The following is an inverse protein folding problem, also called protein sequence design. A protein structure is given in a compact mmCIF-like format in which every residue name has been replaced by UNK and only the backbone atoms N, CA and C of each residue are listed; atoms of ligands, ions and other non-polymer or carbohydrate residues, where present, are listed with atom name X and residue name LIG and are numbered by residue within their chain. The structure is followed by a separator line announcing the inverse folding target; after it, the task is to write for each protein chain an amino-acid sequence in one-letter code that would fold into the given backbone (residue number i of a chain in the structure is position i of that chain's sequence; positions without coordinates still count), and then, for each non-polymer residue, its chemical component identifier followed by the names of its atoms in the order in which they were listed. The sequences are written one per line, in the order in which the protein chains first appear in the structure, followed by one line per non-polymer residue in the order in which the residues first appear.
data_IF_286440042564
#
_entry.id   IF_286440042564
#
_cell.length_a   1.000
_cell.length_b   1.000
_cell.length_c   1.000
_cell.angle_alpha   90.00
_cell.angle_beta   90.00
_cell.angle_gamma   90.00
#
_symmetry.space_group_name_H-M   'P 1'
#
loop_
_entity.id
_entity.type
_entity.pdbx_description
1 polymer ?
#
# COMPACT_ATOMS: atom_id res chain seq x y z
N UNK A 1 17.27 39.06 -55.29
CA UNK A 1 17.48 39.55 -53.91
C UNK A 1 16.40 40.79 -54.30
N UNK A 2 15.28 39.92 -53.23
CA UNK A 2 13.88 40.71 -52.94
C UNK A 2 13.55 40.18 -51.22
N UNK A 3 13.22 40.59 -50.46
CA UNK A 3 12.34 39.83 -49.34
C UNK A 3 10.52 40.31 -49.51
N UNK A 4 9.95 39.16 -49.64
CA UNK A 4 8.50 38.71 -49.48
C UNK A 4 8.59 37.34 -48.99
N UNK A 5 7.75 36.86 -47.74
CA UNK A 5 6.79 37.36 -47.26
C UNK A 5 6.75 36.66 -46.01
N UNK A 6 6.48 37.47 -44.88
CA UNK A 6 5.70 36.95 -43.54
C UNK A 6 4.39 36.53 -43.50
N UNK A 7 4.27 35.39 -43.64
CA UNK A 7 3.10 34.65 -43.58
C UNK A 7 2.41 33.96 -41.56
N UNK A 8 2.03 34.65 -40.93
CA UNK A 8 1.37 34.76 -39.74
C UNK A 8 0.50 33.47 -39.35
N UNK A 9 0.31 32.35 -39.61
CA UNK A 9 -0.64 31.68 -39.38
C UNK A 9 -1.24 31.66 -38.24
N UNK A 10 -2.44 32.08 -37.94
CA UNK A 10 -3.16 32.06 -36.84
C UNK A 10 -3.70 30.45 -36.55
N UNK A 11 -2.84 30.15 -35.30
CA UNK A 11 -3.17 28.98 -34.60
C UNK A 11 -4.78 28.77 -34.36
N UNK A 12 -5.65 28.64 -34.25
CA UNK A 12 -6.73 28.48 -34.22
C UNK A 12 -7.58 27.53 -32.67
N UNK A 13 -7.72 27.72 -31.33
CA UNK A 13 -7.86 27.16 -30.25
C UNK A 13 -8.75 26.00 -30.31
N UNK A 14 -8.31 25.33 -30.36
CA UNK A 14 -8.79 23.85 -30.29
C UNK A 14 -10.13 23.78 -28.83
N UNK A 15 -11.60 23.90 -29.44
CA UNK A 15 -12.46 23.80 -28.59
C UNK A 15 -12.83 22.21 -28.14
N UNK A 16 -13.51 21.87 -27.32
CA UNK A 16 -13.49 20.28 -27.33
C UNK A 16 -14.83 20.52 -27.86
N UNK A 17 -15.56 19.42 -28.08
CA UNK A 17 -17.00 18.87 -28.50
C UNK A 17 -18.13 18.87 -27.32
N UNK A 18 -18.98 19.65 -26.97
CA UNK A 18 -20.07 19.81 -26.43
C UNK A 18 -20.80 18.52 -25.82
N UNK A 19 -20.25 17.81 -24.95
CA UNK A 19 -21.71 16.78 -24.88
C UNK A 19 -22.83 16.99 -23.83
N UNK A 20 -23.45 17.80 -24.84
CA UNK A 20 -25.15 18.13 -24.46
C UNK A 20 -26.28 17.10 -25.40
N UNK A 21 -26.56 15.97 -25.14
CA UNK A 21 -27.56 15.85 -26.22
C UNK A 21 -27.82 13.99 -25.62
N UNK A 22 -27.56 13.41 -24.91
CA UNK A 22 -28.65 12.39 -24.52
C UNK A 22 -30.00 12.37 -23.52
N UNK A 23 -30.88 11.78 -25.05
CA UNK A 23 -32.30 11.94 -23.74
C UNK A 23 -32.35 11.12 -22.75
N UNK A 24 -33.16 10.98 -21.88
CA UNK A 24 -33.68 10.04 -20.80
C UNK A 24 -34.36 8.97 -21.53
N UNK A 25 -33.70 7.91 -21.11
CA UNK A 25 -33.99 6.34 -21.76
C UNK A 25 -34.52 6.05 -20.70
N UNK A 26 -36.17 5.78 -20.62
CA UNK A 26 -36.95 5.38 -19.48
C UNK A 26 -36.82 3.95 -19.24
N UNK A 27 -36.44 3.71 -18.55
CA UNK A 27 -36.21 2.07 -18.07
C UNK A 27 -37.62 1.87 -16.98
N UNK A 28 -38.93 1.73 -17.44
CA UNK A 28 -39.99 0.80 -16.83
C UNK A 28 -39.64 -0.32 -17.00
N UNK A 29 -39.10 -1.24 -15.89
CA UNK A 29 -38.82 -2.92 -15.47
C UNK A 29 -39.26 -2.49 -14.33
N UNK A 30 -40.27 -3.63 -14.39
CA UNK A 30 -41.67 -3.84 -12.90
C UNK A 30 -40.19 -4.96 -12.19
N UNK A 31 -39.76 -4.46 -10.53
CA UNK A 31 -39.80 -5.97 -9.81
C UNK A 31 -40.82 -5.13 -8.43
N UNK A 32 -41.92 -5.63 -8.60
CA UNK A 32 -42.76 -6.30 -7.51
C UNK A 32 -41.94 -6.63 -6.34
N UNK A 33 -42.46 -5.68 -5.58
CA UNK A 33 -41.58 -5.64 -4.10
C UNK A 33 -42.44 -5.74 -3.06
N UNK A 34 -42.57 -7.60 -2.99
CA UNK A 34 -44.09 -7.89 -2.37
C UNK A 34 -44.01 -7.15 -0.56
N UNK A 35 -44.96 -6.38 -0.30
CA UNK A 35 -44.91 -5.80 0.81
C UNK A 35 -45.58 -7.01 1.78
N UNK A 36 -44.95 -7.30 2.74
CA UNK A 36 -45.85 -7.79 3.94
C UNK A 36 -45.15 -7.05 5.29
N UNK A 37 -46.10 -6.48 5.55
CA UNK A 37 -45.65 -5.57 6.78
C UNK A 37 -45.94 -5.77 8.33
N UNK A 38 -45.25 -5.76 9.42
CA UNK A 38 -46.21 -4.96 9.98
C UNK A 38 -45.69 -3.96 11.52
N UNK A 39 -45.93 -3.20 11.62
CA UNK A 39 -45.79 -1.61 12.98
C UNK A 39 -45.55 -2.63 14.25
N UNK A 40 -44.98 -2.26 14.75
CA UNK A 40 -44.63 -2.13 16.26
C UNK A 40 -43.97 -1.02 17.41
N UNK A 41 -45.19 -0.43 17.53
CA UNK A 41 -45.18 1.02 18.00
C UNK A 41 -44.25 0.65 19.67
N UNK A 42 -43.00 1.97 19.57
CA UNK A 42 -42.75 2.84 20.95
C UNK A 42 -42.93 1.99 22.72
N UNK A 43 -42.29 2.27 23.18
CA UNK A 43 -41.84 3.51 23.91
C UNK A 43 -40.32 3.89 24.24
N UNK A 44 -40.26 4.96 23.88
CA UNK A 44 -39.65 6.26 24.81
C UNK A 44 -38.96 5.62 25.89
N UNK A 45 -37.68 5.38 26.07
CA UNK A 45 -37.14 5.18 27.34
C UNK A 45 -36.47 5.98 27.87
N UNK A 46 -36.29 6.83 29.34
CA UNK A 46 -35.20 8.07 29.14
C UNK A 46 -33.51 7.85 29.25
N UNK A 47 -32.68 9.36 28.94
CA UNK A 47 -31.59 9.22 28.71
C UNK A 47 -30.91 8.87 30.09
N UNK A 48 -29.83 8.42 30.66
CA UNK A 48 -29.54 8.35 31.81
C UNK A 48 -28.26 9.66 31.66
N UNK A 49 -28.87 10.66 32.10
CA UNK A 49 -28.07 11.82 32.68
C UNK A 49 -26.87 10.99 33.71
N UNK A 50 -25.74 11.50 32.87
CA UNK A 50 -24.12 10.92 33.75
C UNK A 50 -23.81 12.51 34.33
N UNK A 51 -23.83 12.39 35.62
CA UNK A 51 -22.82 14.16 35.81
C UNK A 51 -21.53 14.02 35.35
N UNK A 52 -20.82 15.11 35.00
CA UNK A 52 -20.12 15.44 34.53
C UNK A 52 -19.26 15.57 36.12
N UNK A 53 -18.54 15.07 36.45
CA UNK A 53 -17.83 14.96 37.45
C UNK A 53 -16.13 15.90 36.81
N UNK A 54 -16.71 17.21 37.18
CA UNK A 54 -14.99 17.98 36.50
C UNK A 54 -14.60 17.71 37.67
N UNK A 55 -13.70 17.07 37.56
CA UNK A 55 -12.61 17.27 39.20
C UNK A 55 -11.45 18.17 38.26
N UNK A 56 -11.55 19.31 38.92
CA UNK A 56 -11.00 20.32 38.65
C UNK A 56 -10.12 20.09 40.00
N UNK A 57 -8.73 20.09 39.44
CA UNK A 57 -7.47 19.70 40.01
C UNK A 57 -6.93 21.08 40.01
N UNK A 58 -7.70 21.69 40.78
CA UNK A 58 -7.32 22.86 41.91
C UNK A 58 -5.90 22.67 42.54
N UNK A 59 -4.73 23.29 41.69
CA UNK A 59 -3.56 23.52 42.56
C UNK A 59 -3.62 24.40 43.92
N UNK A 60 -2.76 23.29 44.59
CA UNK A 60 -2.90 23.90 46.29
C UNK A 60 -1.75 24.78 45.82
N UNK A 61 -2.46 26.19 45.76
CA UNK A 61 -1.49 27.07 46.30
C UNK A 61 -0.97 26.83 47.20
N UNK A 62 0.39 27.64 47.23
CA UNK A 62 1.11 28.58 47.91
C UNK A 62 0.67 28.52 49.47
N UNK A 63 1.99 27.55 49.62
CA UNK A 63 2.29 27.51 51.27
C UNK A 63 3.53 27.04 51.34
N UNK A 64 4.70 27.32 50.42
CA UNK A 64 6.44 27.24 51.13
C UNK A 64 6.69 28.26 52.11
N UNK A 65 6.01 27.69 52.78
CA UNK A 65 6.23 28.14 54.33
C UNK A 65 7.75 28.61 54.65
N UNK A 66 8.61 29.73 54.48
CA UNK A 66 9.58 29.71 54.62
C UNK A 66 10.51 29.59 55.55
N UNK A 67 9.98 28.07 55.93
CA UNK A 67 11.60 28.01 56.85
C UNK A 67 12.74 28.06 57.13
N UNK A 68 13.02 29.25 57.00
CA UNK A 68 14.61 29.75 57.27
C UNK A 68 14.75 28.59 58.22
N UNK A 69 16.19 27.80 58.45
CA UNK A 69 16.54 26.96 59.50
C UNK A 69 17.67 28.46 60.06
N UNK A 70 16.53 28.95 61.34
CA UNK A 70 17.50 30.08 61.97
C UNK A 70 18.77 28.91 62.68
N UNK A 71 19.88 29.68 62.47
CA UNK A 71 21.06 28.63 62.68
C UNK A 71 21.74 29.44 64.37
N UNK A 72 21.01 28.96 65.18
CA UNK A 72 21.21 29.65 66.53
C UNK A 72 22.37 28.65 67.20
N UNK A 73 23.81 29.71 67.57
CA UNK A 73 24.74 29.81 68.36
C UNK A 73 24.81 28.51 68.94
N UNK A 74 24.36 27.39 69.47
CA UNK A 74 25.08 26.73 70.78
C UNK A 74 23.29 26.12 70.77
N UNK A 75 23.66 24.14 70.33
CA UNK A 75 21.76 23.69 71.12
C UNK A 75 22.28 22.43 70.46
N UNK A 76 22.52 21.19 71.56
CA UNK A 76 21.79 20.01 71.67
C UNK A 76 21.75 18.95 69.98
N UNK A 77 22.81 18.22 70.24
CA UNK A 77 22.53 17.25 69.22
C UNK A 77 21.47 15.86 70.04
N UNK A 78 20.65 16.49 68.97
CA UNK A 78 18.87 16.03 68.95
C UNK A 78 18.88 14.43 68.79
N UNK A 79 19.71 13.16 68.64
CA UNK A 79 19.29 11.92 68.56
C UNK A 79 18.17 11.76 68.02
N UNK A 80 17.93 11.85 66.76
CA UNK A 80 17.30 11.16 65.65
C UNK A 80 16.45 9.60 65.85
N UNK A 81 15.37 9.94 65.73
CA UNK A 81 15.06 8.29 66.19
C UNK A 81 15.46 7.66 65.04
N UNK A 82 16.72 6.34 66.01
CA UNK A 82 17.03 5.01 65.03
C UNK A 82 16.22 4.66 64.22
N UNK A 83 16.43 4.91 63.12
CA UNK A 83 15.23 4.52 61.82
C UNK A 83 15.78 2.86 62.13
N UNK A 84 14.73 2.35 62.36
CA UNK A 84 14.76 0.50 62.25
C UNK A 84 15.47 0.28 61.06
N UNK A 85 16.51 -0.91 61.31
CA UNK A 85 16.78 -0.82 60.34
C UNK A 85 15.94 -1.28 58.65
N UNK A 86 15.54 -1.00 57.82
CA UNK A 86 14.53 -1.50 56.93
C UNK A 86 15.06 -3.18 56.68
N UNK A 87 14.34 -4.13 56.73
CA UNK A 87 14.55 -5.12 57.09
C UNK A 87 14.93 -5.88 55.49
N UNK A 88 15.81 -6.40 55.57
CA UNK A 88 16.54 -6.95 54.08
C UNK A 88 15.63 -7.34 53.41
N UNK A 89 14.34 -7.93 53.60
CA UNK A 89 13.19 -8.63 52.86
C UNK A 89 12.39 -7.14 52.42
N UNK A 90 12.05 -6.25 53.02
CA UNK A 90 11.60 -5.25 52.21
C UNK A 90 12.36 -4.99 51.14
N UNK A 91 13.64 -4.60 50.92
CA UNK A 91 14.60 -3.99 50.59
C UNK A 91 14.75 -5.27 49.23
N UNK A 92 14.66 -6.59 49.23
CA UNK A 92 14.56 -6.80 47.94
C UNK A 92 13.45 -6.82 47.48
N UNK A 93 12.08 -7.06 47.99
CA UNK A 93 11.10 -7.10 47.41
C UNK A 93 10.83 -5.79 46.44
N UNK A 94 11.12 -4.62 46.61
CA UNK A 94 10.67 -3.55 46.27
C UNK A 94 12.03 -3.49 45.01
N UNK A 95 12.87 -4.10 44.80
CA UNK A 95 13.59 -4.62 43.49
C UNK A 95 13.45 -5.25 42.67
N UNK A 96 12.56 -6.38 42.31
CA UNK A 96 11.90 -7.59 41.63
C UNK A 96 10.78 -6.94 40.98
N UNK A 97 9.60 -6.20 41.85
CA UNK A 97 8.56 -5.47 41.07
C UNK A 97 9.12 -4.33 40.39
N UNK A 98 10.38 -3.66 40.25
CA UNK A 98 10.80 -1.95 39.28
C UNK A 98 11.60 -3.03 38.49
N UNK A 99 12.12 -4.21 38.70
CA UNK A 99 12.74 -5.04 37.51
C UNK A 99 11.60 -5.55 36.52
N UNK A 100 10.56 -6.15 36.67
CA UNK A 100 9.34 -6.58 36.11
C UNK A 100 8.60 -5.29 35.30
N UNK A 101 8.33 -4.45 36.04
CA UNK A 101 7.86 -3.24 35.39
C UNK A 101 8.66 -2.42 34.55
N UNK A 102 10.18 -2.45 34.44
CA UNK A 102 10.96 -2.04 33.40
C UNK A 102 10.86 -3.06 32.07
N UNK A 103 10.62 -5.00 32.24
CA UNK A 103 11.00 -5.10 31.63
C UNK A 103 9.69 -5.74 30.77
N UNK A 104 8.54 -4.93 31.20
CA UNK A 104 7.17 -5.36 30.68
C UNK A 104 7.03 -4.18 29.79
N UNK A 105 7.60 -2.69 30.31
CA UNK A 105 8.05 -1.63 29.39
C UNK A 105 8.81 -1.66 28.11
N UNK A 106 9.75 -2.57 28.37
CA UNK A 106 10.62 -2.53 27.27
C UNK A 106 9.87 -3.58 25.90
N UNK A 107 9.35 -4.98 26.58
CA UNK A 107 8.71 -5.60 25.40
C UNK A 107 7.54 -5.07 24.98
N UNK A 108 7.02 -4.19 25.43
CA UNK A 108 5.67 -3.39 25.15
C UNK A 108 6.12 -2.67 23.84
N UNK A 109 7.28 -2.03 23.89
CA UNK A 109 7.83 -0.75 23.25
C UNK A 109 8.53 -1.24 21.80
N UNK A 110 9.20 -2.61 22.16
CA UNK A 110 9.37 -3.48 21.17
C UNK A 110 8.19 -3.90 20.37
N UNK A 111 7.31 -4.91 21.33
CA UNK A 111 5.64 -4.75 20.23
C UNK A 111 5.36 -4.32 19.88
N UNK A 112 5.16 -2.70 19.98
CA UNK A 112 4.74 -1.66 19.59
C UNK A 112 5.66 -1.96 17.87
N UNK A 113 6.86 -1.15 18.23
CA UNK A 113 8.03 -1.16 16.94
C UNK A 113 7.88 -2.62 15.93
N UNK A 114 7.55 -3.41 16.72
CA UNK A 114 7.71 -4.68 15.60
C UNK A 114 6.13 -4.76 14.97
N UNK A 115 5.01 -4.13 16.05
CA UNK A 115 3.60 -4.07 14.96
C UNK A 115 3.79 -3.40 13.99
N UNK A 116 4.36 -1.84 14.16
CA UNK A 116 4.33 -0.60 13.09
C UNK A 116 5.11 -1.23 12.25
N UNK A 117 6.38 -2.25 12.44
CA UNK A 117 6.90 -2.98 10.75
C UNK A 117 6.09 -3.74 9.91
N UNK A 118 5.67 -4.70 11.00
CA UNK A 118 4.39 -5.47 10.05
C UNK A 118 3.60 -4.92 8.98
N UNK A 119 2.86 -3.80 10.18
CA UNK A 119 2.03 -3.06 9.27
C UNK A 119 1.99 -2.33 8.38
N UNK A 120 3.23 -1.71 8.37
CA UNK A 120 4.24 -0.77 7.44
C UNK A 120 4.50 -2.15 5.86
N UNK A 121 5.34 -3.39 6.34
CA UNK A 121 5.84 -3.72 5.41
C UNK A 121 4.46 -4.63 4.34
N UNK A 122 3.45 -4.96 4.82
CA UNK A 122 1.84 -5.47 4.91
C UNK A 122 1.65 -4.17 3.93
N UNK A 123 1.28 -2.65 4.16
CA UNK A 123 0.57 -1.63 3.95
C UNK A 123 1.41 -1.76 2.40
N UNK A 124 2.53 -1.62 2.13
CA UNK A 124 3.92 -1.42 0.94
C UNK A 124 3.38 -2.58 -0.15
N UNK A 125 2.85 -3.93 0.41
CA UNK A 125 2.72 -4.55 -0.40
C UNK A 125 1.59 -4.53 -0.91
N UNK A 126 -0.06 -4.08 0.01
CA UNK A 126 -1.19 -4.00 -0.50
C UNK A 126 -1.06 -2.83 -1.25
N UNK A 127 -0.53 -1.59 -1.11
CA UNK A 127 -0.19 -0.63 -1.77
C UNK A 127 0.45 -0.77 -3.40
N UNK A 128 1.18 -1.60 -3.43
CA UNK A 128 2.07 -1.90 -4.47
C UNK A 128 0.67 -2.71 -5.70
N UNK A 129 0.34 -3.69 -4.90
CA UNK A 129 -0.92 -4.75 -5.43
C UNK A 129 -1.95 -3.82 -6.37
N UNK A 130 -2.13 -2.76 -5.15
CA UNK A 130 -3.19 -1.29 -6.19
C UNK A 130 -2.39 -0.87 -7.31
N UNK A 131 -1.02 -0.67 -7.16
CA UNK A 131 -0.47 0.15 -8.43
C UNK A 131 -0.54 -1.09 -9.80
N UNK A 132 -0.14 -2.25 -9.43
CA UNK A 132 -0.14 -3.38 -10.40
C UNK A 132 -1.39 -3.68 -11.23
N UNK A 133 -2.19 -3.43 -10.10
CA UNK A 133 -4.00 -3.82 -10.55
C UNK A 133 -4.46 -2.68 -11.09
N UNK A 134 -3.58 -1.44 -11.33
CA UNK A 134 -4.27 -0.12 -12.04
C UNK A 134 -4.52 -0.67 -13.50
N UNK A 135 -5.91 -0.07 -13.83
CA UNK A 135 -5.90 -0.65 -15.64
C UNK A 135 -4.61 -0.77 -16.34
N UNK A 136 -4.09 0.44 -16.55
CA UNK A 136 -2.65 1.26 -17.02
C UNK A 136 -1.62 -0.14 -17.05
N UNK A 137 -1.32 -0.03 -15.73
CA UNK A 137 -0.11 -1.22 -15.73
C UNK A 137 -0.90 -2.87 -15.79
N UNK A 138 -1.68 -2.84 -15.51
CA UNK A 138 -2.37 -4.48 -15.88
C UNK A 138 -2.80 -4.58 -17.13
N UNK A 139 -2.95 -3.56 -17.92
CA UNK A 139 -3.13 -4.01 -19.30
C UNK A 139 -1.65 -4.18 -20.33
N UNK A 140 -1.10 -3.32 -19.85
CA UNK A 140 0.49 -3.19 -20.66
C UNK A 140 1.06 -4.87 -20.16
N UNK A 141 0.80 -5.09 -18.93
CA UNK A 141 1.26 -6.38 -18.46
C UNK A 141 0.64 -7.63 -19.42
N UNK A 142 -0.51 -7.50 -19.30
CA UNK A 142 -1.06 -8.63 -19.98
C UNK A 142 -0.65 -8.24 -21.68
N UNK A 143 -0.61 -7.19 -22.19
CA UNK A 143 -0.27 -7.42 -23.35
C UNK A 143 1.09 -8.20 -23.67
N UNK A 144 1.55 -7.37 -22.57
CA UNK A 144 3.12 -8.30 -22.81
C UNK A 144 2.83 -9.85 -22.99
N UNK A 145 1.95 -10.25 -22.02
CA UNK A 145 2.50 -12.11 -21.29
C UNK A 145 1.61 -12.59 -22.54
N UNK A 146 0.25 -11.52 -23.44
CA UNK A 146 -0.62 -12.52 -24.06
C UNK A 146 0.16 -12.67 -25.81
N UNK A 147 1.30 -11.73 -26.16
CA UNK A 147 2.14 -11.60 -27.29
C UNK A 147 2.63 -13.22 -27.28
N UNK A 148 3.55 -13.50 -26.53
CA UNK A 148 4.05 -15.33 -26.65
C UNK A 148 2.81 -16.42 -26.51
N UNK A 149 1.95 -16.11 -25.70
CA UNK A 149 1.00 -17.05 -25.59
C UNK A 149 -0.31 -17.50 -26.28
N UNK A 150 -0.39 -16.11 -27.31
CA UNK A 150 -2.34 -16.36 -28.32
C UNK A 150 -1.33 -17.07 -29.55
N UNK A 151 0.08 -16.91 -29.56
CA UNK A 151 0.44 -17.62 -31.19
C UNK A 151 0.29 -16.20 -32.44
N UNK A 152 -0.14 -15.18 -31.61
CA UNK A 152 -0.82 -13.72 -32.31
C UNK A 152 -0.45 -13.41 -33.61
N UNK A 153 1.25 -13.76 -33.67
CA UNK A 153 1.92 -13.51 -34.50
C UNK A 153 2.13 -14.77 -35.73
N UNK A 154 1.92 -15.97 -35.24
CA UNK A 154 1.63 -16.65 -36.24
C UNK A 154 -0.37 -16.93 -37.22
N UNK A 155 -1.30 -16.71 -36.57
CA UNK A 155 -2.10 -16.45 -36.86
C UNK A 155 -2.30 -15.80 -37.68
N UNK A 156 -1.86 -14.36 -37.46
CA UNK A 156 -1.65 -12.88 -38.33
C UNK A 156 -0.94 -13.06 -39.58
N UNK A 157 -0.28 -13.90 -39.30
CA UNK A 157 0.76 -14.40 -40.51
C UNK A 157 -0.10 -15.31 -41.46
N UNK A 158 -0.46 -16.17 -41.04
CA UNK A 158 -1.41 -17.18 -41.94
C UNK A 158 -2.88 -16.69 -42.30
N UNK A 159 -3.37 -15.68 -41.54
CA UNK A 159 -4.70 -15.12 -41.77
C UNK A 159 -4.99 -13.45 -42.64
N UNK A 160 -3.91 -12.76 -42.63
CA UNK A 160 -3.54 -11.41 -42.79
C UNK A 160 -4.76 -11.65 -43.96
N UNK A 161 -4.10 -12.18 -44.91
CA UNK A 161 -4.47 -11.71 -46.49
C UNK A 161 -5.94 -11.98 -46.59
N UNK A 162 -6.44 -12.94 -45.45
CA UNK A 162 -7.98 -13.40 -45.47
C UNK A 162 -8.55 -12.10 -44.81
N UNK A 163 -8.14 -11.69 -43.66
CA UNK A 163 -8.71 -10.82 -43.17
C UNK A 163 -9.04 -9.29 -43.54
N UNK A 164 -8.16 -9.16 -44.59
CA UNK A 164 -8.16 -7.70 -45.48
C UNK A 164 -9.44 -7.70 -46.53
N UNK A 165 -9.13 -9.24 -46.85
CA UNK A 165 -9.95 -9.37 -48.12
C UNK A 165 -11.77 -9.40 -47.76
N UNK A 166 -12.03 -10.07 -46.42
CA UNK A 166 -13.12 -10.11 -45.78
C UNK A 166 -13.41 -8.82 -44.88
N UNK A 167 -12.43 -7.68 -45.08
CA UNK A 167 -12.26 -6.32 -44.34
C UNK A 167 -13.22 -5.74 -45.75
N UNK A 168 -12.37 -5.45 -47.14
CA UNK A 168 -12.77 -4.94 -48.33
C UNK A 168 -14.63 -5.18 -48.56
N UNK A 169 -15.02 -6.57 -48.19
CA UNK A 169 -15.76 -7.51 -48.78
C UNK A 169 -17.38 -6.84 -47.53
N UNK A 170 -16.73 -6.71 -46.81
CA UNK A 170 -17.81 -5.52 -45.63
C UNK A 170 -18.11 -4.87 -45.55
N UNK A 171 -19.31 -4.48 -46.08
CA UNK A 171 -19.87 -2.81 -46.16
C UNK A 171 -20.26 -2.73 -44.91
N UNK A 172 -19.26 -1.82 -43.91
CA UNK A 172 -19.47 -1.39 -42.52
C UNK A 172 -19.76 -2.88 -41.52
N UNK A 173 -19.51 -3.61 -41.65
CA UNK A 173 -20.03 -4.91 -40.92
C UNK A 173 -18.17 -5.05 -40.19
N UNK A 174 -18.72 -5.14 -38.58
CA UNK A 174 -17.20 -5.26 -37.92
C UNK A 174 -17.09 -7.25 -37.94
N UNK A 175 -15.22 -7.28 -38.27
CA UNK A 175 -15.18 -8.55 -38.86
C UNK A 175 -14.51 -9.32 -37.45
N UNK A 176 -15.00 -10.40 -37.44
CA UNK A 176 -14.35 -11.38 -36.05
C UNK A 176 -13.14 -12.26 -36.45
N UNK A 177 -12.52 -12.08 -35.95
CA UNK A 177 -11.29 -12.92 -35.90
C UNK A 177 -11.07 -13.94 -35.18
N UNK A 178 -12.02 -14.96 -36.54
CA UNK A 178 -11.95 -16.26 -35.79
C UNK A 178 -11.17 -17.43 -35.44
N UNK A 179 -9.97 -16.78 -35.37
CA UNK A 179 -9.07 -18.27 -35.41
C UNK A 179 -8.79 -17.91 -33.88
N UNK A 180 -8.54 -16.35 -33.42
CA UNK A 180 -8.05 -16.31 -32.30
C UNK A 180 -9.65 -16.66 -31.12
N UNK A 181 -8.88 -16.97 -29.68
CA UNK A 181 -9.64 -16.97 -29.12
C UNK A 181 -11.01 -16.37 -28.20
N UNK A 182 -10.30 -15.28 -28.26
CA UNK A 182 -11.52 -14.14 -27.83
C UNK A 182 -11.87 -13.50 -29.33
N UNK A 183 -13.20 -14.15 -29.15
CA UNK A 183 -14.03 -13.71 -30.27
C UNK A 183 -13.86 -11.86 -30.34
N UNK A 184 -13.10 -11.14 -31.28
CA UNK A 184 -12.60 -9.48 -31.20
C UNK A 184 -12.85 -9.46 -32.39
N UNK A 185 -14.12 -8.36 -32.63
CA UNK A 185 -14.69 -7.74 -33.40
C UNK A 185 -13.81 -6.36 -33.93
N UNK A 186 -13.37 -6.37 -34.98
CA UNK A 186 -13.01 -5.45 -35.53
C UNK A 186 -13.74 -4.29 -36.54
N UNK A 187 -14.32 -3.08 -36.33
CA UNK A 187 -14.32 -2.70 -37.57
C UNK A 187 -14.25 -2.86 -39.11
N UNK A 188 -14.50 -3.08 -40.19
CA UNK A 188 -14.15 -3.31 -41.25
C UNK A 188 -13.42 -2.28 -41.68
N UNK A 189 -14.18 -1.01 -41.71
CA UNK A 189 -13.46 0.33 -42.17
C UNK A 189 -11.67 0.29 -41.00
N UNK A 190 -11.50 0.28 -39.86
CA UNK A 190 -10.35 0.59 -39.26
C UNK A 190 -9.17 -0.99 -39.82
N UNK A 191 -10.16 -2.24 -39.91
CA UNK A 191 -9.49 -3.45 -40.58
C UNK A 191 -8.50 -2.68 -41.61
N UNK A 192 -9.32 -2.60 -42.64
CA UNK A 192 -8.70 -2.32 -44.40
C UNK A 192 -7.72 -1.59 -43.89
N UNK A 193 -7.18 -0.34 -43.30
CA UNK A 193 -6.61 0.65 -43.05
C UNK A 193 -5.38 0.59 -42.03
N UNK A 194 -5.34 -0.66 -41.79
CA UNK A 194 -4.64 -0.88 -40.42
C UNK A 194 -3.44 -1.73 -41.37
N UNK A 195 -2.08 -2.02 -40.67
CA UNK A 195 -0.88 -3.02 -41.34
C UNK A 195 -1.55 -3.77 -40.42
N UNK A 196 -0.36 -5.14 -40.54
CA UNK A 196 -0.30 -5.88 -39.53
C UNK A 196 0.12 -5.86 -38.51
N UNK A 197 1.16 -5.28 -37.92
CA UNK A 197 1.71 -4.57 -37.01
C UNK A 197 0.44 -3.74 -35.92
N UNK A 198 -0.24 -3.04 -36.57
CA UNK A 198 -1.35 -2.43 -35.82
C UNK A 198 -2.64 -3.78 -35.67
N UNK A 199 -2.80 -4.05 -36.70
CA UNK A 199 -4.15 -5.47 -35.97
C UNK A 199 -3.05 -5.70 -34.73
N UNK A 200 -2.27 -6.51 -34.76
CA UNK A 200 -1.55 -7.03 -33.62
C UNK A 200 -2.01 -6.37 -32.73
N UNK A 201 -1.26 -5.19 -32.46
CA UNK A 201 -1.14 -4.32 -31.43
C UNK A 201 -2.82 -4.22 -30.96
N UNK A 202 -3.56 -3.68 -31.79
CA UNK A 202 -5.14 -3.48 -31.49
C UNK A 202 -5.93 -4.97 -30.87
N UNK A 203 -5.18 -5.92 -31.30
CA UNK A 203 -6.17 -7.53 -31.10
C UNK A 203 -5.56 -7.83 -29.76
N UNK A 204 -4.17 -7.84 -29.47
CA UNK A 204 -3.38 -7.86 -28.06
C UNK A 204 -4.20 -6.78 -27.01
N UNK A 205 -4.18 -5.62 -27.12
CA UNK A 205 -4.58 -4.47 -26.87
C UNK A 205 -6.45 -4.76 -26.34
N UNK A 206 -7.25 -4.67 -26.79
CA UNK A 206 -8.37 -5.23 -26.74
C UNK A 206 -8.82 -6.42 -25.89
N UNK A 207 -8.04 -7.52 -26.39
CA UNK A 207 -7.59 -8.99 -25.49
C UNK A 207 -7.43 -8.46 -23.94
N UNK A 208 -6.51 -7.68 -23.53
CA UNK A 208 -5.79 -7.42 -22.53
C UNK A 208 -6.74 -6.89 -21.59
N UNK A 209 -7.58 -5.82 -22.53
CA UNK A 209 -8.60 -5.28 -21.67
C UNK A 209 -9.80 -5.77 -21.39
N UNK A 210 -10.84 -6.57 -22.76
CA UNK A 210 -11.06 -8.15 -21.90
C UNK A 210 -10.87 -9.07 -20.49
N UNK A 211 -9.82 -9.07 -20.67
CA UNK A 211 -9.23 -9.48 -19.38
C UNK A 211 -9.22 -8.95 -18.15
N UNK A 212 -9.19 -7.84 -18.43
CA UNK A 212 -9.16 -6.90 -17.15
C UNK A 212 -10.01 -6.82 -16.91
N UNK A 213 -11.32 -6.75 -17.38
CA UNK A 213 -12.65 -6.50 -16.99
C UNK A 213 -13.77 -7.87 -17.04
N UNK A 214 -13.25 -8.84 -17.52
CA UNK A 214 -14.38 -9.80 -17.45
C UNK A 214 -13.05 -11.39 -16.88
N UNK A 215 -11.63 -11.13 -16.61
CA UNK A 215 -10.96 -12.44 -15.60
C UNK A 215 -9.99 -13.30 -17.52
N UNK A 216 -9.65 -13.78 -16.56
CA UNK A 216 -8.85 -15.12 -17.55
C UNK A 216 -10.23 -16.03 -18.12
N UNK A 217 -11.64 -16.60 -17.09
CA UNK A 217 -12.36 -16.97 -17.36
C UNK A 217 -13.12 -17.28 -18.99
N UNK A 218 -12.95 -16.09 -19.37
CA UNK A 218 -13.21 -15.63 -20.97
C UNK A 218 -12.81 -16.72 -21.45
N UNK A 219 -11.48 -17.22 -21.52
CA UNK A 219 -10.20 -18.00 -22.12
C UNK A 219 -10.69 -19.49 -22.60
N UNK A 220 -11.50 -20.08 -21.46
CA UNK A 220 -11.45 -20.78 -21.02
C UNK A 220 -12.75 -21.58 -21.97
N UNK A 221 -12.58 -21.77 -22.98
CA UNK A 221 -13.35 -22.80 -24.04
C UNK A 221 -14.03 -24.12 -23.02
N UNK A 222 -15.14 -24.48 -22.74
CA UNK A 222 -15.52 -25.77 -21.52
C UNK A 222 -14.79 -26.54 -21.94
N UNK A 223 -13.95 -27.21 -22.99
CA UNK A 223 -13.15 -28.45 -22.87
C UNK A 223 -12.09 -28.44 -22.49
N UNK A 224 -11.47 -27.58 -21.76
CA UNK A 224 -10.00 -27.20 -21.19
C UNK A 224 -10.10 -27.94 -19.49
N UNK A 225 -9.52 -29.56 -19.74
CA UNK A 225 -9.81 -30.30 -18.67
C UNK A 225 -8.68 -29.90 -17.46
N UNK A 226 -9.16 -29.74 -15.86
CA UNK A 226 -8.68 -29.38 -14.93
C UNK A 226 -6.83 -29.46 -14.93
N UNK A 227 -6.33 -28.28 -15.65
CA UNK A 227 -4.70 -28.60 -15.61
C UNK A 227 -4.21 -28.51 -14.46
N UNK A 228 -2.89 -28.78 -14.25
CA UNK A 228 -2.35 -29.02 -12.39
C UNK A 228 -1.95 -27.54 -12.35
N UNK A 229 -1.81 -27.37 -11.10
CA UNK A 229 -1.72 -25.73 -10.09
C UNK A 229 -0.76 -25.44 -10.81
N UNK A 230 0.33 -26.50 -10.87
CA UNK A 230 2.29 -26.31 -11.82
C UNK A 230 2.09 -26.01 -12.72
N UNK A 231 1.49 -26.17 -13.67
CA UNK A 231 1.50 -25.96 -15.13
C UNK A 231 1.85 -24.64 -14.95
N UNK A 232 2.53 -24.21 -16.18
CA UNK A 232 2.57 -23.04 -17.39
C UNK A 232 1.49 -22.02 -17.12
N UNK A 233 0.43 -22.84 -17.63
CA UNK A 233 -1.06 -22.22 -17.64
C UNK A 233 -1.65 -21.70 -16.89
N UNK A 234 -1.47 -23.00 -15.37
CA UNK A 234 -2.01 -22.21 -14.01
C UNK A 234 -0.93 -21.50 -13.10
N UNK A 235 0.08 -21.13 -13.26
CA UNK A 235 0.89 -19.58 -13.56
C UNK A 235 0.32 -18.30 -13.99
N UNK A 236 -0.11 -18.71 -14.99
CA UNK A 236 -0.67 -17.42 -16.01
C UNK A 236 -2.31 -16.95 -15.14
N UNK A 237 -3.24 -18.51 -15.37
CA UNK A 237 -3.97 -18.34 -14.82
C UNK A 237 -4.68 -17.28 -12.77
N UNK A 238 -3.50 -18.08 -12.47
CA UNK A 238 -3.07 -17.19 -11.15
C UNK A 238 -2.84 -16.36 -11.28
N UNK A 239 -1.70 -15.95 -12.17
CA UNK A 239 -1.19 -14.14 -12.39
C UNK A 239 -1.95 -13.13 -13.04
N UNK A 240 -2.52 -13.54 -14.10
CA UNK A 240 -3.33 -12.46 -14.78
C UNK A 240 -4.52 -12.43 -14.23
N UNK A 241 -5.11 -13.82 -13.09
CA UNK A 241 -6.19 -14.18 -12.18
C UNK A 241 -6.06 -12.49 -11.54
N UNK A 242 -4.71 -12.42 -11.02
CA UNK A 242 -5.28 -11.21 -10.39
C UNK A 242 -5.03 -9.94 -10.82
N UNK A 243 -4.43 -9.74 -12.40
CA UNK A 243 -5.18 -8.32 -12.94
C UNK A 243 -6.17 -8.14 -13.31
N UNK A 244 -7.76 -8.06 -12.57
CA UNK A 244 -8.29 -8.05 -12.72
C UNK A 244 -9.34 -6.86 -12.31
N UNK A 245 -9.53 -6.02 -12.75
CA UNK A 245 -10.83 -4.79 -11.73
C UNK A 245 -11.26 -5.07 -11.06
N UNK A 246 -12.28 -6.43 -10.60
CA UNK A 246 -12.32 -6.92 -8.92
C UNK A 246 -11.08 -6.85 -7.71
N UNK A 247 -10.02 -7.35 -8.63
CA UNK A 247 -8.92 -7.53 -7.34
C UNK A 247 -8.25 -6.17 -7.54
N UNK A 248 -8.51 -5.60 -8.34
CA UNK A 248 -7.67 -3.88 -8.39
C UNK A 248 -8.55 -3.19 -6.75
N UNK A 249 -10.17 -3.36 -6.90
CA UNK A 249 -11.06 -3.09 -6.07
C UNK A 249 -10.82 -3.58 -4.63
N UNK A 250 -10.54 -5.04 -4.59
CA UNK A 250 -10.06 -5.71 -3.15
C UNK A 250 -8.50 -5.03 -2.65
N UNK A 251 -7.83 -4.93 -3.35
CA UNK A 251 -6.52 -4.78 -3.44
C UNK A 251 -6.40 -2.72 -2.78
N UNK A 252 -7.78 -2.31 -3.24
CA UNK A 252 -7.77 -0.94 -2.23
C UNK A 252 -8.46 -0.88 -1.17
N UNK A 253 -9.13 -2.07 -1.03
CA UNK A 253 -10.21 -2.39 0.48
C UNK A 253 -9.21 -2.39 1.22
N UNK A 254 -8.28 -3.59 1.03
CA UNK A 254 -7.08 -4.00 2.27
C UNK A 254 -5.88 -3.14 2.21
N UNK A 255 -6.14 -1.76 1.03
CA UNK A 255 -4.92 -0.80 1.71
C UNK A 255 -5.35 0.23 2.10
N UNK A 256 -6.86 0.02 2.47
CA UNK A 256 -7.20 1.30 2.92
C UNK A 256 -7.57 0.59 4.57
N UNK A 257 -7.89 -0.84 4.78
CA UNK A 257 -8.05 -1.18 6.24
C UNK A 257 -6.43 -1.43 7.02
N UNK A 258 -5.16 -1.76 5.98
CA UNK A 258 -3.99 -1.65 6.70
C UNK A 258 -3.50 -0.21 6.84
N UNK A 259 -4.19 0.75 6.20
CA UNK A 259 -3.89 2.05 6.40
C UNK A 259 -4.42 2.67 7.53
N UNK A 260 -5.86 2.16 8.25
CA UNK A 260 -6.77 2.72 9.30
C UNK A 260 -6.16 1.66 10.66
N UNK A 261 -4.95 1.21 10.77
CA UNK A 261 -4.47 0.23 11.21
C UNK A 261 -2.93 0.49 11.91
N UNK A 262 -2.36 1.32 10.50
CA UNK A 262 -1.05 1.65 10.50
C UNK A 262 -1.13 3.01 11.69
N UNK A 263 -2.20 4.05 10.92
CA UNK A 263 -2.21 5.15 12.28
C UNK A 263 -2.57 5.24 13.23
N UNK A 264 -3.03 4.09 14.12
CA UNK A 264 -3.09 3.92 15.46
C UNK A 264 -1.64 3.49 16.00
N UNK A 265 -0.79 2.36 15.08
CA UNK A 265 -0.23 2.01 15.37
C UNK A 265 1.36 2.87 15.61
N UNK A 266 1.21 4.16 14.53
CA UNK A 266 1.88 5.25 14.49
C UNK A 266 1.77 6.08 15.62
N UNK A 267 0.46 6.56 16.20
CA UNK A 267 0.14 7.61 17.08
C UNK A 267 0.87 6.80 18.51
N UNK A 268 0.08 5.75 18.52
CA UNK A 268 1.12 4.54 19.30
C UNK A 268 2.82 4.74 19.46
N UNK A 269 3.90 4.33 18.35
CA UNK A 269 4.76 4.66 18.42
C UNK A 269 4.87 6.22 18.63
N UNK A 270 4.15 7.46 18.64
CA UNK A 270 4.35 8.89 18.94
C UNK A 270 4.00 8.90 20.35
N UNK A 271 3.37 7.67 20.75
CA UNK A 271 3.33 8.55 22.17
C UNK A 271 3.71 7.57 23.47
N UNK A 272 5.00 6.61 22.81
CA UNK A 272 5.79 5.70 23.72
C UNK A 272 6.82 6.55 24.01
N UNK A 273 7.19 6.95 25.31
CA UNK A 273 8.48 7.47 24.89
C UNK A 273 8.95 8.88 25.17
N UNK A 274 9.94 10.13 25.50
CA UNK A 274 10.29 11.17 25.74
C UNK A 274 10.98 11.65 24.45
N UNK A 275 10.72 12.68 23.74
CA UNK A 275 11.39 13.75 22.90
C UNK A 275 11.99 12.65 21.54
N UNK A 276 13.40 11.86 21.58
CA UNK A 276 13.79 11.65 20.63
C UNK A 276 13.79 10.21 20.32
N UNK A 277 13.06 9.47 21.92
CA UNK A 277 13.15 8.16 22.16
C UNK A 277 11.73 7.60 21.13
N UNK A 278 10.66 8.50 21.06
CA UNK A 278 9.26 8.64 20.20
C UNK A 278 9.69 8.61 18.25
N UNK A 279 10.63 9.77 18.28
CA UNK A 279 11.23 9.62 16.64
C UNK A 279 11.91 8.54 16.23
N UNK A 280 12.83 8.33 17.24
CA UNK A 280 13.54 6.64 17.16
C UNK A 280 12.77 5.67 17.06
N UNK A 281 11.73 5.81 17.73
CA UNK A 281 10.94 3.75 17.69
C UNK A 281 9.90 4.12 16.29
N UNK A 282 9.39 5.17 15.98
CA UNK A 282 8.46 5.26 14.92
C UNK A 282 9.26 5.43 13.05
N UNK A 283 10.74 6.01 13.64
CA UNK A 283 11.78 5.47 12.49
C UNK A 283 12.27 4.38 12.23
N UNK A 284 12.67 3.42 13.35
CA UNK A 284 13.26 2.14 13.18
C UNK A 284 11.69 1.02 12.82
N UNK A 285 10.35 1.18 13.10
CA UNK A 285 9.73 0.92 12.63
C UNK A 285 9.11 0.78 11.25
N UNK A 286 9.16 2.05 10.85
CA UNK A 286 9.11 2.27 9.00
C UNK A 286 10.56 1.69 8.57
N UNK A 287 11.48 2.14 9.39
CA UNK A 287 12.72 1.23 8.40
C UNK A 287 13.03 -0.25 8.61
N UNK A 288 12.42 -0.94 9.26
CA UNK A 288 12.32 -2.32 9.61
C UNK A 288 11.62 -2.43 8.66
N UNK A 289 10.06 -2.27 8.50
CA UNK A 289 9.19 -2.40 7.59
C UNK A 289 9.33 -2.72 5.98
N UNK A 290 10.25 -1.63 5.96
CA UNK A 290 10.06 -0.91 4.13
C UNK A 290 11.55 -1.74 4.16
N UNK A 291 12.62 -2.03 4.94
CA UNK A 291 13.86 -2.67 4.50
C UNK A 291 13.58 -4.40 4.59
N UNK A 292 12.95 -4.47 5.53
CA UNK A 292 12.56 -6.01 6.14
C UNK A 292 11.94 -6.68 4.57
N UNK A 293 10.51 -5.84 4.32
CA UNK A 293 10.30 -6.41 2.89
C UNK A 293 11.09 -6.56 1.91
N UNK A 294 12.15 -5.27 1.66
CA UNK A 294 12.93 -5.30 0.14
C UNK A 294 13.75 -6.69 0.32
N UNK A 295 14.25 -6.73 1.64
CA UNK A 295 15.33 -7.80 1.61
C UNK A 295 14.33 -9.06 1.51
N UNK A 296 13.35 -9.27 1.86
CA UNK A 296 12.59 -10.48 1.89
C UNK A 296 12.58 -10.86 0.03
N UNK A 297 11.78 -9.63 -0.67
CA UNK A 297 11.26 -9.53 -2.03
C UNK A 297 12.91 -9.85 -2.60
N UNK A 298 13.66 -9.19 -2.60
CA UNK A 298 14.88 -9.64 -3.03
C UNK A 298 15.61 -11.18 -2.84
N UNK A 299 15.71 -11.57 -1.55
CA UNK A 299 15.33 -13.09 -1.16
C UNK A 299 14.78 -13.91 -2.46
N UNK A 300 13.09 -13.81 -2.48
CA UNK A 300 12.44 -14.76 -2.89
C UNK A 300 12.57 -14.79 -4.60
N UNK A 301 12.96 -12.77 -5.12
CA UNK A 301 13.54 -12.70 -6.82
C UNK A 301 14.68 -13.94 -6.91
N UNK A 302 15.42 -13.81 -5.95
CA UNK A 302 16.78 -15.13 -6.16
C UNK A 302 16.40 -16.16 -5.99
N UNK A 303 15.45 -16.81 -5.18
CA UNK A 303 14.75 -17.98 -5.35
C UNK A 303 13.90 -18.15 -6.60
N UNK A 304 13.34 -17.65 -6.98
CA UNK A 304 12.48 -17.11 -8.43
C UNK A 304 13.28 -17.61 -9.44
N UNK A 305 14.60 -16.94 -9.87
CA UNK A 305 15.52 -17.37 -11.16
C UNK A 305 16.27 -18.49 -10.25
N UNK A 306 16.28 -18.96 -9.56
CA UNK A 306 16.69 -20.48 -9.31
C UNK A 306 15.93 -21.70 -9.56
N UNK A 307 14.21 -21.55 -9.84
CA UNK A 307 13.18 -22.10 -9.65
C UNK A 307 12.79 -22.09 -10.94
N UNK A 308 12.80 -20.79 -11.70
CA UNK A 308 12.54 -20.65 -13.27
C UNK A 308 13.34 -21.03 -14.51
N UNK A 309 14.65 -21.03 -14.05
CA UNK A 309 15.94 -20.70 -14.64
C UNK A 309 15.92 -22.21 -15.96
N UNK A 310 14.75 -22.65 -16.35
CA UNK A 310 14.81 -23.43 -17.54
C UNK A 310 14.88 -22.49 -19.67
N UNK A 311 15.80 -23.35 -20.18
CA UNK A 311 16.08 -22.78 -21.20
C UNK A 311 14.71 -22.83 -22.48
N UNK A 312 13.81 -22.52 -21.51
CA UNK A 312 12.57 -21.89 -22.25
C UNK A 312 11.94 -21.01 -22.52
N UNK A 313 11.86 -20.21 -23.38
CA UNK A 313 11.61 -18.59 -23.88
C UNK A 313 10.33 -18.47 -22.94
N UNK A 314 9.44 -19.37 -22.77
CA UNK A 314 8.65 -19.03 -21.88
C UNK A 314 8.77 -18.72 -20.46
N UNK A 315 9.62 -19.78 -19.95
CA UNK A 315 9.94 -19.19 -18.40
C UNK A 315 10.85 -17.74 -18.27
N UNK A 316 11.69 -17.63 -19.61
CA UNK A 316 12.25 -16.09 -19.40
C UNK A 316 11.16 -15.01 -19.76
N UNK A 317 10.18 -15.30 -20.28
CA UNK A 317 8.94 -14.23 -20.22
C UNK A 317 8.06 -14.18 -18.99
N UNK A 318 7.88 -15.03 -18.56
CA UNK A 318 7.15 -15.09 -17.11
C UNK A 318 8.24 -14.71 -15.92
N UNK A 319 9.46 -14.86 -15.76
CA UNK A 319 10.64 -14.65 -14.93
C UNK A 319 10.76 -12.84 -15.15
N UNK A 320 11.01 -12.57 -16.71
CA UNK A 320 10.32 -11.02 -16.94
C UNK A 320 9.89 -10.05 -16.31
N UNK A 321 8.34 -10.81 -16.21
CA UNK A 321 6.76 -9.93 -15.97
C UNK A 321 6.76 -10.47 -14.34
N UNK A 322 7.38 -11.14 -13.91
CA UNK A 322 7.36 -11.42 -12.20
C UNK A 322 8.71 -10.29 -11.30
N UNK A 323 9.62 -10.51 -12.07
CA UNK A 323 10.90 -9.55 -12.09
C UNK A 323 10.44 -7.89 -12.08
N UNK A 324 9.95 -7.50 -12.95
CA UNK A 324 9.02 -6.16 -13.22
C UNK A 324 8.01 -6.23 -12.18
N UNK A 325 7.59 -6.79 -12.25
CA UNK A 325 6.11 -6.74 -11.03
C UNK A 325 6.64 -6.32 -9.60
N UNK A 326 7.49 -7.75 -9.07
CA UNK A 326 8.62 -7.19 -7.81
C UNK A 326 9.03 -6.06 -7.83
N UNK A 327 9.39 -4.85 -8.95
CA UNK A 327 10.17 -3.82 -9.01
C UNK A 327 9.00 -2.98 -8.23
N UNK A 328 8.37 -2.84 -8.38
CA UNK A 328 7.33 -1.58 -7.82
C UNK A 328 7.53 -1.97 -6.05
N UNK A 329 6.77 -2.94 -5.13
CA UNK A 329 7.10 -3.18 -4.02
C UNK A 329 8.49 -2.87 -3.59
N UNK A 330 9.45 -3.53 -4.13
CA UNK A 330 10.68 -2.74 -3.97
C UNK A 330 11.17 -1.42 -3.70
N UNK A 331 10.66 -0.76 -5.06
CA UNK A 331 11.23 0.55 -4.58
C UNK A 331 10.59 1.16 -3.91
N UNK A 332 9.06 0.85 -3.33
CA UNK A 332 8.01 1.68 -2.54
C UNK A 332 9.02 1.50 -1.01
N UNK A 333 9.58 -0.27 -0.82
CA UNK A 333 9.80 -0.69 0.61
C UNK A 333 11.62 -0.14 0.92
N UNK A 334 11.56 0.47 -0.85
CA UNK A 334 13.42 1.56 -0.28
C UNK A 334 13.17 2.38 -0.02
N UNK A 335 11.61 3.22 -0.18
CA UNK A 335 11.44 4.69 0.32
C UNK A 335 11.30 4.86 1.64
N UNK A 336 9.81 3.82 1.81
CA UNK A 336 9.60 3.78 3.41
C UNK A 336 10.82 3.28 4.28
N UNK A 337 12.23 2.49 3.60
CA UNK A 337 13.00 2.04 4.52
C UNK A 337 13.72 3.59 4.69
N UNK A 338 14.32 4.17 3.54
CA UNK A 338 14.76 5.31 3.90
C UNK A 338 14.71 6.62 4.52
N UNK A 339 13.19 6.71 3.85
CA UNK A 339 12.56 7.58 5.33
C UNK A 339 12.60 7.56 6.20
N UNK A 340 12.12 6.44 6.73
CA UNK A 340 12.31 5.66 8.13
C UNK A 340 13.90 5.59 8.64
N UNK A 341 14.47 5.54 8.21
CA UNK A 341 16.01 5.27 8.54
C UNK A 341 16.79 7.00 8.64
N UNK A 342 16.19 7.77 7.87
CA UNK A 342 16.26 9.10 7.93
C UNK A 342 15.82 9.88 9.57
N UNK A 343 14.71 9.42 9.68
CA UNK A 343 14.05 9.58 10.85
C UNK A 343 14.95 9.44 12.42
N UNK A 344 15.28 7.44 11.71
CA UNK A 344 16.03 7.39 12.62
C UNK A 344 17.41 7.92 13.01
N UNK A 345 18.34 7.99 11.85
CA UNK A 345 19.67 8.81 12.07
C UNK A 345 19.61 10.12 12.67
N UNK A 346 18.33 10.93 12.51
CA UNK A 346 17.89 12.28 12.82
C UNK A 346 17.95 12.44 14.24
N UNK A 347 16.98 11.17 14.84
CA UNK A 347 16.52 11.02 16.79
C UNK A 347 18.19 10.61 17.35
N UNK A 348 18.64 9.88 16.32
CA UNK A 348 20.37 9.26 17.32
C UNK A 348 21.33 10.58 17.31
N UNK A 349 21.22 11.75 16.03
CA UNK A 349 22.27 12.55 16.01
C UNK A 349 21.72 13.64 17.05
N UNK A 350 20.71 13.95 17.12
CA UNK A 350 19.70 14.91 18.52
C UNK A 350 20.03 14.33 19.35
N UNK A 351 20.67 12.87 19.84
CA UNK A 351 20.20 12.70 21.16
C UNK A 351 21.75 12.82 21.63
N UNK A 352 22.82 12.73 20.77
CA UNK A 352 24.10 12.57 20.52
C UNK A 352 24.70 14.11 21.04
N UNK A 353 23.46 14.71 20.32
CA UNK A 353 24.33 16.34 20.17
C UNK A 353 23.80 17.10 22.01
N UNK A 354 22.71 16.86 22.28
CA UNK A 354 21.92 16.98 23.30
C UNK A 354 23.03 16.16 24.65
N UNK A 355 24.00 15.21 24.80
CA UNK A 355 24.67 14.33 25.43
C UNK A 355 25.73 14.91 25.19
N UNK A 356 26.38 15.83 24.27
CA UNK A 356 27.81 16.49 23.96
C UNK A 356 27.01 17.96 24.55
N UNK A 357 25.99 18.47 24.67
CA UNK A 357 25.86 19.85 25.00
C UNK A 357 25.44 19.42 26.92
N UNK A 358 25.51 18.49 27.33
CA UNK A 358 25.15 18.41 28.78
C UNK A 358 26.00 18.22 29.14
N UNK A 359 27.34 17.85 29.06
CA UNK A 359 28.04 17.08 29.19
C UNK A 359 29.19 18.71 29.47
N UNK A 360 29.62 19.40 28.75
CA UNK A 360 29.80 20.95 28.47
C UNK A 360 29.34 21.86 29.63
N UNK A 361 28.02 21.77 29.65
CA UNK A 361 27.60 22.20 31.19
C UNK A 361 28.15 21.94 32.89
N UNK A 362 28.02 21.03 32.58
CA UNK A 362 28.98 19.86 33.62
C UNK A 362 30.38 20.37 34.23
N UNK A 363 30.79 20.12 33.05
CA UNK A 363 32.42 20.61 33.03
C UNK A 363 32.41 22.47 33.58
N UNK A 364 31.72 23.01 33.13
CA UNK A 364 31.58 24.29 33.41
C UNK A 364 31.06 24.89 34.75
N UNK A 365 30.36 23.62 35.14
CA UNK A 365 30.16 24.16 36.74
C UNK A 365 31.04 23.75 37.67
N UNK A 366 31.89 22.65 37.02
CA UNK A 366 33.15 22.02 38.36
C UNK A 366 33.87 23.13 37.86
N UNK A 367 34.39 23.73 37.33
CA UNK A 367 35.47 24.99 37.22
C UNK A 367 35.09 26.60 37.71
N UNK A 368 34.14 26.53 37.98
CA UNK A 368 33.80 27.84 39.01
C UNK A 368 33.46 27.71 40.19
#
# INVERSE_FOLDING_TARGET
MSPDERGAGESSPWEPPDRRGEPPGEYAGEQTVEATGQPSTAPLSPAPTTPVRRVQNRAPGAAREILRPVRGPGGRVRSGPRRAPATWAARSSFRVADEDARLHRQMSRWMGVGGLALVTGLLIVAWSAVQLTGRSHATQVLEQTLAPLSDVDRLLERDYATLQTQAQAADDTSVIVQSYPLGIAIPAAELSQMSRDEIRARVLSVSAERIYESGVGTFTREDAGQGSFFSPSGVFELTAGQLTARNHTIAIIIAVLLALFFVPMLVRALSEGSGAERARNMGAGLALGGLGLAIALLIARGLLRGVLSSDDAFSDALLDVGLNAAGLPLRNGLIFGALGGVVLAASLAFEALLWRWAGRRAWAEDAG
#
